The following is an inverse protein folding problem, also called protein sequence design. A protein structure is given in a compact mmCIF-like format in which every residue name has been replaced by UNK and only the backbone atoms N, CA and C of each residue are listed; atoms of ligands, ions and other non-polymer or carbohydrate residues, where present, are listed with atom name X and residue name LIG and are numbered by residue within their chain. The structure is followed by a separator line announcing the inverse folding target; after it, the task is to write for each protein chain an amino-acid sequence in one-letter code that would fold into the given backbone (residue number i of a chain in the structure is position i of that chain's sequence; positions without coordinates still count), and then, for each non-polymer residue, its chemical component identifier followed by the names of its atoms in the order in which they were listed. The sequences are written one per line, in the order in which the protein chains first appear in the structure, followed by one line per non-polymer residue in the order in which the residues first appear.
data_IF_953469981171
#
_entry.id   IF_953469981171
#
_cell.length_a   1.000
_cell.length_b   1.000
_cell.length_c   1.000
_cell.angle_alpha   90.00
_cell.angle_beta   90.00
_cell.angle_gamma   90.00
#
_symmetry.space_group_name_H-M   'P 1'
#
loop_
_entity.id
_entity.type
_entity.pdbx_description
1 polymer ?
#
# COMPACT_ATOMS: atom_id res chain seq x y z
N UNK A 1 36.93 14.51 11.56
CA UNK A 1 36.25 15.68 11.69
C UNK A 1 34.84 15.10 11.35
N UNK A 2 33.83 15.02 12.50
CA UNK A 2 32.67 14.41 12.56
C UNK A 2 31.68 15.50 11.37
N UNK A 3 31.56 15.18 10.24
CA UNK A 3 30.66 15.80 9.48
C UNK A 3 29.54 15.64 9.58
N UNK A 4 28.17 16.85 10.22
CA UNK A 4 26.78 16.29 10.12
C UNK A 4 26.68 15.82 8.46
N UNK A 5 26.22 14.69 8.44
CA UNK A 5 25.17 14.39 7.14
C UNK A 5 23.76 14.05 7.18
N UNK A 6 23.27 15.58 6.95
CA UNK A 6 21.46 15.22 7.08
C UNK A 6 21.02 14.26 6.27
N UNK A 7 21.83 13.79 5.22
CA UNK A 7 20.97 12.26 4.53
C UNK A 7 20.85 11.91 5.24
N UNK A 8 21.62 11.39 6.41
CA UNK A 8 21.63 10.13 6.97
C UNK A 8 20.39 9.23 7.66
N UNK A 9 19.38 10.36 8.01
CA UNK A 9 18.08 9.96 8.33
C UNK A 9 17.03 10.85 7.48
N UNK A 10 15.97 9.93 7.46
CA UNK A 10 14.43 10.05 6.70
C UNK A 10 13.30 10.33 7.20
N UNK A 11 12.07 10.65 6.62
CA UNK A 11 10.91 11.07 7.11
C UNK A 11 11.21 12.45 8.55
N UNK A 12 12.32 13.28 7.53
CA UNK A 12 12.05 14.33 9.33
C UNK A 12 10.94 15.47 8.86
N UNK A 13 11.28 16.48 9.56
CA UNK A 13 10.56 17.47 9.60
C UNK A 13 10.67 18.55 8.14
N UNK A 14 9.68 19.10 7.44
CA UNK A 14 10.62 19.64 6.30
C UNK A 14 11.62 20.70 6.52
N UNK A 15 11.01 21.43 7.86
CA UNK A 15 12.12 22.42 8.07
C UNK A 15 13.75 22.26 8.52
N UNK A 16 13.53 20.78 8.74
CA UNK A 16 14.98 19.93 8.92
C UNK A 16 15.28 19.18 7.93
N UNK A 17 15.09 19.34 6.45
CA UNK A 17 15.47 18.69 5.36
C UNK A 17 14.61 17.64 4.82
N UNK A 18 13.30 17.57 5.58
CA UNK A 18 12.09 16.11 5.34
C UNK A 18 11.74 16.64 3.52
N UNK A 19 11.22 15.78 3.01
CA UNK A 19 10.83 16.00 1.82
C UNK A 19 8.95 15.83 1.61
N UNK A 20 8.73 16.45 0.87
CA UNK A 20 7.63 16.20 0.56
C UNK A 20 6.76 15.32 0.09
N UNK A 21 5.76 15.12 0.09
CA UNK A 21 4.81 13.75 -0.06
C UNK A 21 5.74 12.72 0.48
N UNK A 22 6.59 12.07 1.14
CA UNK A 22 7.07 11.35 1.99
C UNK A 22 6.19 10.76 3.20
N UNK A 23 5.29 11.24 3.72
CA UNK A 23 3.94 10.70 4.19
C UNK A 23 2.87 10.12 4.10
N UNK A 24 2.83 10.78 2.41
CA UNK A 24 1.60 9.80 1.41
C UNK A 24 2.48 8.67 0.84
N UNK A 25 3.62 8.68 0.54
CA UNK A 25 4.17 7.65 -0.01
C UNK A 25 3.95 6.25 0.05
N UNK A 26 3.66 5.54 1.03
CA UNK A 26 3.55 4.42 1.39
C UNK A 26 2.32 3.92 0.90
N UNK A 27 1.40 4.77 0.79
CA UNK A 27 -0.19 4.56 0.62
C UNK A 27 -0.41 4.89 -1.06
N UNK A 28 0.26 5.89 -1.38
CA UNK A 28 0.06 6.71 -2.87
C UNK A 28 0.76 5.59 -3.73
N UNK A 29 2.38 5.09 -3.36
CA UNK A 29 2.99 3.98 -4.56
C UNK A 29 2.11 2.81 -4.08
N UNK A 30 1.65 1.97 -2.94
CA UNK A 30 0.35 0.84 -3.26
C UNK A 30 -0.65 1.14 -4.19
N UNK A 31 -1.35 2.58 -4.24
CA UNK A 31 -2.13 2.74 -4.99
C UNK A 31 -1.92 2.28 -6.95
N UNK A 32 -0.12 3.24 -6.89
CA UNK A 32 0.25 3.52 -8.04
C UNK A 32 0.34 1.83 -8.45
N UNK A 33 0.81 1.13 -7.71
CA UNK A 33 1.12 -0.76 -8.15
C UNK A 33 -0.18 -1.05 -8.40
N UNK A 34 -0.90 -0.79 -7.69
CA UNK A 34 -2.05 -1.89 -7.71
C UNK A 34 -2.61 -1.23 -8.95
N UNK A 35 -2.78 -0.04 -9.71
CA UNK A 35 -3.42 0.81 -10.71
C UNK A 35 -2.29 0.15 -11.83
N UNK A 36 -1.24 0.01 -12.02
CA UNK A 36 -0.50 -0.55 -12.98
C UNK A 36 -1.04 -1.98 -12.95
N UNK A 37 -1.04 -2.92 -12.14
CA UNK A 37 -1.67 -4.15 -12.10
C UNK A 37 -2.88 -4.15 -12.55
N UNK A 38 -3.68 -3.41 -12.63
CA UNK A 38 -5.08 -3.30 -13.09
C UNK A 38 -5.04 -3.42 -14.34
N UNK A 39 -4.14 -1.80 -14.74
CA UNK A 39 -3.99 -1.19 -16.15
C UNK A 39 -3.58 -2.34 -17.43
N UNK A 40 -2.70 -3.20 -16.73
CA UNK A 40 -2.20 -4.23 -17.62
C UNK A 40 -3.25 -5.68 -17.95
N UNK A 41 -4.41 -5.38 -17.10
CA UNK A 41 -5.56 -6.31 -17.43
C UNK A 41 -6.68 -5.70 -18.02
N UNK A 42 -6.63 -4.75 -17.80
CA UNK A 42 -7.38 -3.79 -18.76
C UNK A 42 -9.08 -3.86 -17.83
N UNK A 43 -8.35 -3.56 -16.50
CA UNK A 43 -9.72 -3.29 -15.28
C UNK A 43 -9.43 -1.51 -14.72
N UNK A 44 -10.82 -0.96 -14.50
CA UNK A 44 -10.59 0.24 -13.83
C UNK A 44 -10.94 0.26 -12.09
N UNK A 45 -9.96 1.19 -11.78
CA UNK A 45 -10.07 1.16 -10.77
C UNK A 45 -11.36 1.63 -10.33
N UNK A 46 -12.02 2.54 -10.97
CA UNK A 46 -13.22 3.55 -11.24
C UNK A 46 -14.37 2.88 -10.67
N UNK A 47 -15.00 3.25 -9.41
CA UNK A 47 -16.45 2.37 -9.44
C UNK A 47 -16.06 1.30 -8.44
N UNK A 48 -15.22 0.77 -8.42
CA UNK A 48 -14.67 -0.32 -7.94
C UNK A 48 -14.69 -0.13 -6.13
N UNK A 49 -15.07 -1.17 -5.35
CA UNK A 49 -15.66 -0.96 -3.93
C UNK A 49 -14.22 -1.65 -3.59
N UNK A 50 -13.80 -0.69 -2.65
CA UNK A 50 -12.44 -1.05 -1.92
C UNK A 50 -12.73 -0.99 -0.01
N UNK A 51 -11.91 -1.93 0.04
CA UNK A 51 -11.93 -2.30 1.43
C UNK A 51 -10.57 -1.99 2.00
N UNK A 52 -10.12 -1.06 2.89
CA UNK A 52 -9.07 -0.66 3.75
C UNK A 52 -8.99 -1.57 5.26
N UNK A 53 -8.12 -1.62 5.65
CA UNK A 53 -8.17 -2.11 6.79
C UNK A 53 -6.89 -0.77 7.51
N UNK A 54 -6.94 -0.58 9.04
CA UNK A 54 -6.48 0.36 9.45
C UNK A 54 -7.03 2.06 9.37
N UNK A 55 -6.60 2.56 10.68
CA UNK A 55 -6.70 4.43 10.31
C UNK A 55 -5.25 5.22 10.46
N UNK A 56 -4.01 4.55 10.30
CA UNK A 56 -2.59 5.31 10.19
C UNK A 56 -2.38 5.45 8.64
N UNK A 57 -1.19 5.94 9.12
CA UNK A 57 -0.52 6.76 7.61
C UNK A 57 -0.65 5.90 6.24
N UNK A 58 -0.30 4.73 6.09
CA UNK A 58 -0.84 3.87 4.99
C UNK A 58 -1.46 4.38 4.49
N UNK A 59 -2.77 3.22 5.49
CA UNK A 59 -4.22 3.54 5.26
C UNK A 59 -5.19 4.91 4.77
N UNK A 60 -4.77 5.91 5.57
CA UNK A 60 -5.25 7.28 5.17
C UNK A 60 -4.72 7.49 3.96
N UNK A 61 -3.96 7.46 3.61
CA UNK A 61 -3.26 8.15 2.36
C UNK A 61 -3.54 7.00 1.42
N UNK A 62 -3.76 5.44 1.29
CA UNK A 62 -4.53 4.68 0.06
C UNK A 62 -5.99 5.05 -0.07
N UNK A 63 -6.46 5.70 1.08
CA UNK A 63 -8.15 5.83 1.10
C UNK A 63 -7.78 6.95 -0.02
N UNK A 64 -7.01 8.27 0.71
CA UNK A 64 -7.03 9.63 -0.42
C UNK A 64 -6.78 8.43 -2.00
N UNK A 65 -5.49 8.50 -2.58
CA UNK A 65 -5.19 8.12 -3.63
C UNK A 65 -6.15 6.83 -4.14
N UNK A 66 -6.79 6.06 -3.36
CA UNK A 66 -8.30 5.23 -4.40
C UNK A 66 -9.06 6.11 -4.47
N UNK A 67 -9.58 6.98 -3.57
CA UNK A 67 -10.86 7.74 -3.97
C UNK A 67 -10.47 8.70 -5.10
N UNK A 68 -9.22 9.21 -5.47
CA UNK A 68 -8.50 10.22 -6.43
C UNK A 68 -8.91 9.39 -7.83
N UNK A 69 -8.31 8.51 -7.54
CA UNK A 69 -8.68 7.13 -9.14
C UNK A 69 -10.29 6.98 -9.04
N UNK A 70 -11.24 7.47 -8.17
CA UNK A 70 -12.70 7.35 -8.74
C UNK A 70 -13.09 6.10 -7.96
N UNK A 71 -12.40 4.78 -7.02
CA UNK A 71 -12.52 4.22 -6.53
C UNK A 71 -13.70 4.58 -5.07
N UNK A 72 -15.08 3.67 -4.43
CA UNK A 72 -15.31 3.78 -3.43
C UNK A 72 -14.97 3.14 -2.06
N UNK A 73 -14.25 3.53 -1.25
CA UNK A 73 -13.57 2.87 -0.22
C UNK A 73 -14.98 3.11 0.90
N UNK A 74 -14.91 1.21 1.80
CA UNK A 74 -16.42 1.88 2.13
C UNK A 74 -15.89 1.19 3.73
N UNK A 75 -14.38 1.07 3.43
CA UNK A 75 -14.38 1.10 5.65
C UNK A 75 -12.87 1.26 5.69
N UNK A 76 -12.80 1.97 6.92
CA UNK A 76 -11.45 1.71 7.59
C UNK A 76 -11.23 1.52 8.97
N UNK A 77 -10.36 0.65 9.71
CA UNK A 77 -10.31 -0.03 11.04
C UNK A 77 -9.34 0.69 12.23
N UNK A 78 -9.35 0.25 13.37
CA UNK A 78 -7.85 0.08 14.48
C UNK A 78 -8.30 -0.96 15.48
N UNK A 79 -7.38 -0.94 15.72
CA UNK A 79 -7.14 -2.47 16.68
C UNK A 79 -8.37 -3.14 17.24
N UNK A 80 -9.58 -2.05 17.93
CA UNK A 80 -11.38 -2.20 18.53
C UNK A 80 -11.63 -2.88 17.28
N UNK A 81 -11.88 -2.21 16.53
CA UNK A 81 -12.71 -2.94 15.32
C UNK A 81 -12.71 -1.84 13.85
N UNK A 82 -13.54 -1.98 13.59
CA UNK A 82 -13.63 -1.33 11.50
C UNK A 82 -14.96 -0.75 11.92
N UNK A 83 -15.57 0.18 10.86
CA UNK A 83 -16.07 0.95 10.08
C UNK A 83 -16.64 0.86 8.66
N UNK A 84 -17.76 0.39 8.54
CA UNK A 84 -18.86 0.29 7.13
C UNK A 84 -19.33 1.19 6.73
N UNK A 85 -18.75 1.81 5.72
CA UNK A 85 -19.96 2.98 5.43
C UNK A 85 -20.38 2.45 3.80
N UNK A 86 -21.75 2.51 3.46
CA UNK A 86 -22.10 2.17 2.50
C UNK A 86 -21.34 3.18 1.16
N UNK A 87 -21.78 5.29 1.68
CA UNK A 87 -21.81 5.46 0.96
C UNK A 87 -20.32 5.90 0.74
N UNK A 88 -19.23 5.34 0.83
CA UNK A 88 -17.63 6.38 1.30
C UNK A 88 -17.45 6.64 2.27
N UNK A 89 -16.07 6.22 2.92
CA UNK A 89 -15.58 6.75 3.69
C UNK A 89 -15.35 8.44 3.50
N UNK A 90 -15.37 8.78 4.63
CA UNK A 90 -15.14 10.57 4.48
C UNK A 90 -13.99 10.26 5.12
N UNK A 91 -13.25 10.96 4.57
CA UNK A 91 -11.27 11.15 4.85
C UNK A 91 -11.39 12.01 5.95
N UNK A 92 -11.82 13.33 5.62
CA UNK A 92 -11.77 14.39 6.08
C UNK A 92 -11.85 14.15 7.83
N UNK A 93 -13.10 13.40 8.11
CA UNK A 93 -13.43 12.96 9.42
C UNK A 93 -12.58 11.93 10.24
N UNK A 94 -12.07 10.91 9.03
CA UNK A 94 -11.04 10.34 9.71
C UNK A 94 -9.46 10.80 9.91
N UNK A 95 -9.26 11.64 8.99
CA UNK A 95 -7.91 12.78 9.53
C UNK A 95 -8.20 13.70 10.68
N UNK A 96 -9.17 13.87 11.20
CA UNK A 96 -9.58 14.74 11.89
C UNK A 96 -9.13 13.84 13.27
N UNK A 97 -10.38 12.45 13.00
CA UNK A 97 -10.31 11.67 14.42
C UNK A 97 -8.91 11.02 14.80
N UNK A 98 -7.91 10.78 13.79
CA UNK A 98 -6.64 10.02 13.64
C UNK A 98 -5.83 11.14 14.31
N UNK A 99 -5.77 11.94 13.48
CA UNK A 99 -4.41 12.91 13.41
C UNK A 99 -4.87 14.32 14.44
N UNK A 100 -5.43 15.17 14.61
CA UNK A 100 -6.34 16.04 15.53
C UNK A 100 -6.43 15.34 16.90
N UNK A 101 -7.60 14.69 16.79
CA UNK A 101 -8.37 14.75 18.33
C UNK A 101 -7.61 13.23 18.86
N UNK A 102 -6.42 12.22 17.95
CA UNK A 102 -6.25 10.99 18.01
C UNK A 102 -7.05 10.30 18.94
N UNK A 103 -8.05 10.29 18.72
CA UNK A 103 -9.54 8.94 18.90
C UNK A 103 -9.49 8.04 18.40
N UNK A 104 -10.57 6.74 18.51
CA UNK A 104 -11.13 5.86 18.29
C UNK A 104 -11.66 5.88 16.53
N UNK A 105 -11.79 5.27 15.95
CA UNK A 105 -12.65 5.16 14.62
C UNK A 105 -13.78 4.59 14.73
N UNK A 106 -14.67 3.93 16.30
CA UNK A 106 -15.84 3.89 16.41
C UNK A 106 -16.27 5.33 16.38
N UNK A 107 -16.12 6.41 16.56
CA UNK A 107 -16.72 8.16 16.85
C UNK A 107 -17.22 8.76 15.12
N UNK A 108 -16.53 7.75 14.50
CA UNK A 108 -16.79 8.52 13.16
C UNK A 108 -18.06 7.72 12.80
N UNK A 109 -18.61 6.74 13.55
CA UNK A 109 -20.31 6.21 13.11
C UNK A 109 -21.07 7.37 13.95
N UNK A 110 -20.44 8.21 15.29
CA UNK A 110 -21.22 9.14 15.83
C UNK A 110 -21.83 10.17 15.01
N UNK A 111 -20.86 10.79 14.26
CA UNK A 111 -20.91 11.79 13.01
C UNK A 111 -21.89 10.96 11.56
N UNK A 112 -21.90 9.90 11.24
CA UNK A 112 -22.49 9.71 9.95
C UNK A 112 -23.38 8.87 10.29
N UNK A 113 -24.59 8.77 10.11
CA UNK A 113 -25.49 8.04 10.71
C UNK A 113 -25.55 6.99 10.00
N UNK A 114 -25.58 6.62 8.75
CA UNK A 114 -25.36 5.35 7.59
C UNK A 114 -24.14 4.40 8.00
N UNK A 115 -23.26 4.98 8.58
CA UNK A 115 -21.95 3.92 8.98
C UNK A 115 -22.55 3.25 9.85
N UNK A 116 -21.69 2.05 10.14
CA UNK A 116 -21.97 0.79 10.73
C UNK A 116 -20.47 0.85 11.68
N UNK A 117 -20.24 0.81 12.82
CA UNK A 117 -19.08 0.34 13.40
C UNK A 117 -19.23 -1.14 14.43
N UNK A 118 -18.68 -1.77 14.18
CA UNK A 118 -18.12 -3.66 14.20
C UNK A 118 -17.01 -3.61 15.32
N UNK A 119 -17.30 -4.05 16.23
CA UNK A 119 -16.01 -4.75 17.12
C UNK A 119 -14.95 -5.65 16.61
N UNK A 120 -14.09 -5.64 17.00
CA UNK A 120 -12.81 -6.60 16.35
C UNK A 120 -12.60 -6.09 14.85
N UNK A 121 -11.50 -6.05 14.84
CA UNK A 121 -10.84 -5.62 13.37
C UNK A 121 -10.82 -6.38 12.05
N UNK A 122 -10.68 -7.42 12.62
CA UNK A 122 -10.76 -9.11 11.45
C UNK A 122 -11.91 -9.28 10.62
N UNK A 123 -13.47 -8.55 11.01
CA UNK A 123 -14.54 -8.81 10.41
C UNK A 123 -14.38 -7.90 9.28
N UNK A 124 -13.70 -6.58 9.05
CA UNK A 124 -13.01 -5.93 7.50
C UNK A 124 -12.73 -6.67 6.70
N UNK A 125 -12.37 -7.93 6.70
CA UNK A 125 -12.43 -8.88 5.56
C UNK A 125 -13.85 -9.70 5.01
N UNK A 126 -14.83 -9.98 5.86
CA UNK A 126 -15.85 -10.09 5.60
C UNK A 126 -16.58 -8.88 4.38
N UNK A 127 -16.47 -7.66 4.84
CA UNK A 127 -17.20 -6.92 3.35
C UNK A 127 -17.19 -7.09 2.06
N UNK A 128 -18.42 -7.19 1.77
CA UNK A 128 -18.31 -7.54 0.16
C UNK A 128 -17.31 -6.04 -0.53
N UNK A 129 -16.22 -6.64 -1.53
CA UNK A 129 -15.68 -5.72 -2.07
C UNK A 129 -14.61 -6.08 -3.75
N UNK A 130 -14.50 -5.33 -4.04
CA UNK A 130 -13.68 -5.60 -5.69
C UNK A 130 -12.47 -5.83 -4.84
N UNK A 131 -11.62 -4.75 -4.49
CA UNK A 131 -10.55 -4.59 -3.63
C UNK A 131 -10.11 -4.81 -2.12
N UNK A 132 -9.45 -5.54 -2.06
CA UNK A 132 -8.60 -5.40 -0.32
C UNK A 132 -7.45 -5.09 -0.57
N UNK A 133 -7.67 -4.05 0.59
CA UNK A 133 -5.66 -3.16 0.97
C UNK A 133 -5.82 -3.00 2.36
N UNK A 134 -4.76 -4.06 2.87
CA UNK A 134 -4.45 -4.70 4.25
C UNK A 134 -3.31 -3.47 4.05
N UNK A 135 -3.98 -2.45 5.25
CA UNK A 135 -2.59 -1.29 5.63
C UNK A 135 -2.78 -0.91 7.03
N UNK A 136 -3.14 -2.19 7.87
CA UNK A 136 -2.96 -2.02 9.44
C UNK A 136 -1.34 -2.53 9.86
N UNK A 137 -1.81 -3.81 10.19
CA UNK A 137 -0.80 -4.24 10.63
C UNK A 137 0.07 -6.12 9.92
N UNK A 138 0.85 -7.04 10.74
CA UNK A 138 1.48 -8.02 10.35
C UNK A 138 0.45 -9.08 10.26
N UNK A 139 0.06 -10.38 9.44
CA UNK A 139 -0.72 -11.39 9.82
C UNK A 139 -2.21 -10.83 9.60
N UNK A 140 -2.66 -9.91 9.47
CA UNK A 140 -3.99 -9.66 9.29
C UNK A 140 -5.11 -10.11 8.85
N UNK A 141 -4.33 -10.72 7.59
CA UNK A 141 -5.54 -11.68 6.54
C UNK A 141 -5.13 -13.28 7.01
N UNK A 142 -4.99 -13.81 7.45
CA UNK A 142 -5.36 -15.29 7.68
C UNK A 142 -6.17 -15.90 6.72
N UNK A 143 -6.10 -17.48 6.48
CA UNK A 143 -6.27 -18.15 5.28
C UNK A 143 -8.32 -18.15 5.53
N UNK A 144 -8.69 -17.66 6.88
CA UNK A 144 -10.10 -17.87 6.76
C UNK A 144 -10.99 -16.33 6.35
N UNK A 145 -9.86 -15.01 6.65
CA UNK A 145 -9.95 -13.95 5.62
C UNK A 145 -9.98 -14.05 4.52
N UNK A 146 -9.14 -14.92 3.84
CA UNK A 146 -8.83 -14.82 2.57
C UNK A 146 -9.68 -15.62 1.91
N UNK A 147 -10.77 -16.89 2.26
CA UNK A 147 -11.65 -17.23 1.91
C UNK A 147 -13.06 -16.25 2.26
N UNK A 148 -13.10 -15.35 3.28
CA UNK A 148 -14.26 -14.55 2.96
C UNK A 148 -14.16 -13.86 1.95
N UNK A 149 -12.80 -12.88 1.82
CA UNK A 149 -12.66 -11.74 0.72
C UNK A 149 -12.75 -12.77 -0.64
N UNK A 150 -12.44 -13.86 -1.07
CA UNK A 150 -12.93 -14.66 -2.25
C UNK A 150 -14.26 -15.01 -2.16
N UNK A 151 -14.80 -15.55 -1.61
CA UNK A 151 -16.32 -15.95 -1.03
C UNK A 151 -17.41 -14.52 -1.99
N UNK A 152 -16.79 -13.24 -0.75
CA UNK A 152 -17.33 -12.14 -1.51
C UNK A 152 -17.14 -11.57 -3.03
N UNK A 153 -16.32 -12.06 -3.45
CA UNK A 153 -15.72 -11.65 -5.14
C UNK A 153 -14.95 -10.97 -4.84
N UNK A 154 -13.99 -10.55 -4.20
CA UNK A 154 -12.69 -9.81 -3.94
C UNK A 154 -11.73 -10.44 -5.27
N UNK A 155 -11.45 -9.32 -6.38
CA UNK A 155 -10.26 -9.33 -7.24
C UNK A 155 -8.89 -9.14 -7.36
N UNK A 156 -8.97 -8.33 -6.73
CA UNK A 156 -7.52 -7.72 -6.02
C UNK A 156 -7.24 -7.36 -4.50
N UNK A 157 -6.10 -8.17 -4.31
CA UNK A 157 -5.63 -7.99 -3.23
C UNK A 157 -4.10 -6.90 -3.02
N UNK A 158 -4.01 -6.04 -2.36
CA UNK A 158 -2.83 -5.02 -2.49
C UNK A 158 -2.32 -4.80 -1.33
N UNK A 159 -0.92 -5.22 -0.98
CA UNK A 159 -0.24 -5.33 0.73
C UNK A 159 -0.16 -3.94 0.78
N UNK A 160 -0.40 -3.10 1.72
CA UNK A 160 0.20 -1.62 2.22
C UNK A 160 0.89 -1.79 3.52
N UNK A 161 0.52 -2.43 4.29
CA UNK A 161 1.17 -3.24 5.64
C UNK A 161 2.51 -4.06 5.31
N UNK A 162 3.20 -4.31 6.38
CA UNK A 162 4.32 -5.53 5.94
C UNK A 162 4.10 -6.46 6.54
N UNK A 163 4.00 -7.61 5.76
CA UNK A 163 3.42 -9.23 5.12
C UNK A 163 2.25 -8.79 6.13
N UNK A 164 1.41 -8.28 5.52
CA UNK A 164 -0.58 -8.36 6.57
C UNK A 164 -0.98 -9.95 6.10
N UNK A 165 -1.00 -10.60 4.78
CA UNK A 165 -1.21 -11.99 4.95
C UNK A 165 -0.33 -13.14 5.19
N UNK A 166 -0.59 -14.32 5.68
CA UNK A 166 -0.28 -15.16 5.96
C UNK A 166 -0.05 -16.03 4.57
N UNK A 167 1.04 -16.70 5.03
CA UNK A 167 1.94 -17.49 3.36
C UNK A 167 0.95 -18.82 2.67
N UNK A 168 -0.73 -19.31 3.87
CA UNK A 168 -1.54 -19.34 3.06
C UNK A 168 -2.34 -19.07 2.67
N UNK A 169 -2.93 -17.81 3.41
CA UNK A 169 -3.63 -16.67 2.42
C UNK A 169 -3.29 -16.24 1.10
N UNK A 170 -1.84 -16.33 0.80
CA UNK A 170 -1.01 -15.56 -0.15
C UNK A 170 -1.35 -16.92 -1.50
N UNK A 171 -1.12 -18.08 -0.56
CA UNK A 171 -1.31 -19.48 -1.60
C UNK A 171 -2.84 -19.61 -2.12
N UNK A 172 -3.44 -19.36 -0.93
CA UNK A 172 -5.31 -19.37 -1.65
C UNK A 172 -5.73 -18.07 -2.69
N UNK A 173 -5.20 -17.03 -2.27
CA UNK A 173 -5.45 -16.29 -3.18
C UNK A 173 -4.90 -16.41 -4.71
N UNK A 174 -3.69 -17.41 -4.71
CA UNK A 174 -2.66 -17.43 -6.22
C UNK A 174 -3.82 -18.46 -6.35
N UNK A 175 -4.17 -19.56 -5.64
CA UNK A 175 -5.02 -20.47 -6.15
C UNK A 175 -6.27 -20.55 -7.43
N UNK A 176 -6.84 -19.33 -6.22
CA UNK A 176 -8.33 -18.67 -6.81
C UNK A 176 -8.23 -17.26 -7.92
N UNK A 177 -6.97 -17.63 -8.39
CA UNK A 177 -6.55 -16.28 -9.07
C UNK A 177 -6.82 -14.72 -9.10
N UNK A 178 -6.91 -14.67 -7.83
CA UNK A 178 -6.96 -12.99 -7.22
C UNK A 178 -5.31 -12.63 -7.43
N UNK A 179 -5.95 -11.35 -8.00
CA UNK A 179 -4.59 -10.34 -8.05
C UNK A 179 -3.62 -9.94 -7.27
N UNK A 180 -2.69 -10.13 -7.26
CA UNK A 180 -2.17 -10.11 -5.32
C UNK A 180 -0.91 -9.32 -6.03
N UNK A 181 -0.84 -8.38 -5.11
CA UNK A 181 0.32 -6.82 -5.04
C UNK A 181 0.92 -7.07 -3.39
N UNK A 182 2.48 -7.73 -4.06
CA UNK A 182 2.88 -8.31 -2.81
C UNK A 182 4.08 -7.12 -2.13
N UNK A 183 3.78 -7.13 -0.88
CA UNK A 183 4.12 -6.15 0.29
C UNK A 183 5.37 -5.60 -0.12
N UNK A 184 6.24 -6.48 -0.31
CA UNK A 184 7.89 -6.07 -0.61
C UNK A 184 8.20 -5.40 -1.95
N UNK A 185 6.85 -5.27 -2.66
CA UNK A 185 6.47 -4.22 -3.73
C UNK A 185 6.19 -3.50 -3.92
N UNK A 186 4.52 -3.24 -3.55
CA UNK A 186 3.36 -2.24 -3.20
C UNK A 186 3.79 -1.29 -2.04
N UNK A 187 4.00 -2.06 -1.10
CA UNK A 187 4.13 -0.59 -0.13
C UNK A 187 5.89 -0.46 -0.22
N UNK A 188 6.38 -0.49 -1.63
CA UNK A 188 7.99 0.54 -1.57
C UNK A 188 8.09 1.67 -1.98
N UNK A 189 7.05 2.70 -1.79
CA UNK A 189 6.90 3.71 -1.98
C UNK A 189 7.74 4.87 -0.69
N UNK A 190 7.46 4.36 0.55
CA UNK A 190 7.88 5.07 1.95
C UNK A 190 9.36 4.82 1.34
N UNK A 191 9.82 4.06 1.33
CA UNK A 191 11.11 3.86 0.98
C UNK A 191 11.89 4.18 -0.36
N UNK A 192 11.12 4.58 -1.40
CA UNK A 192 11.68 5.41 -2.56
C UNK A 192 11.93 6.70 -2.17
N UNK A 193 10.76 6.97 -1.79
CA UNK A 193 10.17 8.43 -1.38
C UNK A 193 12.00 9.00 0.07
N UNK A 194 11.76 7.81 0.73
CA UNK A 194 12.94 8.07 2.14
C UNK A 194 14.20 8.08 1.03
N UNK A 195 14.58 7.54 -0.03
CA UNK A 195 16.43 7.45 -1.07
C UNK A 195 15.71 9.41 -1.74
N UNK A 196 14.91 9.32 -2.75
CA UNK A 196 14.35 11.11 -3.06
C UNK A 196 14.58 12.01 -1.72
N UNK A 197 14.68 11.99 -0.42
CA UNK A 197 14.71 12.81 0.00
C UNK A 197 16.28 12.99 0.55
N UNK A 198 16.87 11.55 0.98
CA UNK A 198 18.54 11.87 0.82
C UNK A 198 19.21 12.31 -0.40
N UNK A 199 18.52 12.57 -1.57
CA UNK A 199 18.88 12.89 -3.12
C UNK A 199 19.01 14.18 -2.68
N UNK A 200 17.54 14.61 -2.58
CA UNK A 200 17.43 16.00 -2.34
C UNK A 200 18.57 16.73 -1.30
N UNK A 201 18.51 15.95 -0.01
CA UNK A 201 19.67 16.77 1.34
C UNK A 201 20.87 16.74 0.63
N UNK A 202 21.71 15.34 -0.13
CA UNK A 202 22.59 15.53 -0.52
C UNK A 202 23.00 17.03 -2.07
N UNK A 203 22.08 17.02 -2.21
CA UNK A 203 22.49 17.86 -3.43
C UNK A 203 21.69 19.28 -2.92
N UNK A 204 21.38 19.58 -1.62
CA UNK A 204 20.69 20.73 -1.32
C UNK A 204 19.65 21.35 -1.74
N UNK A 205 18.96 20.92 -2.24
CA UNK A 205 17.54 21.06 -3.03
C UNK A 205 16.72 20.42 -2.25
N UNK A 206 15.35 21.02 -2.72
CA UNK A 206 13.96 20.79 -1.95
C UNK A 206 13.33 20.61 -3.40
N UNK A 207 12.63 19.94 -3.28
CA UNK A 207 11.51 19.28 -4.92
C UNK A 207 10.15 19.70 -4.18
N UNK A 208 9.26 20.31 -5.46
CA UNK A 208 7.86 20.61 -5.10
C UNK A 208 6.79 19.10 -4.48
N UNK A 209 5.89 18.63 -4.08
CA UNK A 209 5.10 17.73 -4.02
C UNK A 209 5.11 16.98 -5.59
N UNK A 210 4.69 17.40 -6.20
CA UNK A 210 4.58 17.43 -7.56
C UNK A 210 5.54 16.55 -8.25
N UNK A 211 6.71 17.33 -8.15
CA UNK A 211 8.35 16.60 -8.35
C UNK A 211 8.20 15.30 -7.84
N UNK A 212 8.13 15.26 -6.52
CA UNK A 212 8.19 13.90 -5.84
C UNK A 212 7.87 13.01 -5.88
N UNK A 213 5.63 12.84 -6.21
CA UNK A 213 4.53 12.34 -6.47
C UNK A 213 4.88 11.66 -8.08
N UNK A 214 5.19 12.76 -8.85
CA UNK A 214 5.76 12.31 -10.55
C UNK A 214 6.65 11.16 -10.33
N UNK A 215 7.83 11.42 -9.50
CA UNK A 215 8.94 10.41 -9.58
C UNK A 215 8.63 9.19 -8.73
N UNK A 216 7.63 9.40 -7.51
CA UNK A 216 7.38 8.14 -6.84
C UNK A 216 6.21 7.24 -8.11
N UNK A 217 5.73 7.81 -8.91
CA UNK A 217 5.12 7.37 -9.51
C UNK A 217 5.19 6.42 -10.81
N UNK A 218 6.45 6.81 -11.11
CA UNK A 218 7.78 6.46 -11.68
C UNK A 218 8.25 5.26 -11.72
N UNK A 219 8.75 5.23 -10.05
CA UNK A 219 9.29 4.18 -9.59
C UNK A 219 8.05 3.15 -9.18
N UNK A 220 7.46 2.87 -8.94
CA UNK A 220 6.20 2.09 -8.58
C UNK A 220 5.60 1.28 -9.90
N UNK A 221 5.53 2.40 -11.31
CA UNK A 221 5.78 1.74 -12.22
C UNK A 221 6.63 1.01 -12.85
N UNK A 222 7.77 1.28 -12.49
CA UNK A 222 8.96 0.41 -13.12
C UNK A 222 9.26 -0.95 -11.87
N UNK A 223 9.43 -0.86 -10.57
CA UNK A 223 8.89 -1.86 -9.62
C UNK A 223 7.24 -2.99 -9.90
N UNK A 224 6.69 -2.41 -10.54
CA UNK A 224 5.67 -3.21 -11.26
C UNK A 224 6.24 -3.99 -12.67
N UNK A 225 6.77 -3.13 -13.30
CA UNK A 225 7.22 -3.51 -14.68
C UNK A 225 8.69 -4.96 -14.60
N UNK A 226 9.09 -4.86 -13.14
CA UNK A 226 10.29 -5.16 -13.09
C UNK A 226 9.60 -6.92 -12.41
N UNK A 227 8.94 -6.82 -11.85
CA UNK A 227 8.09 -7.79 -10.85
C UNK A 227 7.59 -8.64 -11.79
N UNK A 228 6.91 -7.96 -13.01
CA UNK A 228 5.85 -8.71 -13.82
C UNK A 228 6.84 -9.53 -15.18
N UNK A 229 8.37 -8.50 -15.25
CA UNK A 229 9.31 -9.10 -16.44
C UNK A 229 9.56 -10.57 -15.77
N UNK A 230 10.19 -10.19 -14.68
CA UNK A 230 10.53 -11.93 -14.07
C UNK A 230 10.18 -12.75 -13.88
N UNK A 231 8.38 -12.75 -13.33
CA UNK A 231 7.19 -13.36 -12.91
C UNK A 231 6.73 -14.38 -14.78
N UNK A 232 6.88 -13.54 -15.91
CA UNK A 232 6.95 -13.78 -17.11
C UNK A 232 8.10 -14.93 -17.62
N UNK A 233 9.05 -14.23 -17.65
CA UNK A 233 10.32 -15.24 -17.80
C UNK A 233 10.75 -16.17 -16.98
N UNK A 234 10.42 -16.15 -15.93
CA UNK A 234 10.30 -17.79 -15.07
C UNK A 234 9.36 -18.88 -15.20
N UNK A 235 8.20 -18.07 -16.20
CA UNK A 235 7.02 -19.40 -16.22
C UNK A 235 5.59 -19.09 -15.58
N UNK A 236 5.37 -17.93 -14.91
CA UNK A 236 4.61 -17.53 -13.79
C UNK A 236 3.99 -16.18 -14.14
N UNK A 237 3.54 -15.71 -15.21
CA UNK A 237 3.14 -14.71 -15.33
C UNK A 237 2.48 -13.02 -14.42
N UNK A 238 1.73 -14.14 -13.56
CA UNK A 238 0.72 -13.43 -12.69
C UNK A 238 1.14 -13.48 -11.48
N UNK A 239 1.89 -14.38 -11.64
CA UNK A 239 2.86 -14.69 -9.98
C UNK A 239 3.98 -13.00 -9.34
N UNK A 240 3.13 -12.43 -9.19
CA UNK A 240 4.40 -11.16 -9.14
C UNK A 240 5.33 -11.12 -7.15
N UNK A 241 4.29 -12.04 -6.66
CA UNK A 241 5.47 -13.02 -5.28
C UNK A 241 7.01 -13.45 -5.93
N UNK A 242 6.62 -14.57 -6.72
CA UNK A 242 7.42 -14.79 -7.41
C UNK A 242 8.31 -14.30 -8.28
N UNK A 243 8.17 -12.85 -8.83
CA UNK A 243 8.59 -11.82 -9.55
C UNK A 243 9.16 -11.07 -9.32
N UNK A 244 8.84 -11.03 -7.93
CA UNK A 244 9.62 -9.60 -7.05
C UNK A 244 10.69 -9.94 -6.00
N UNK A 245 10.43 -11.64 -5.82
CA UNK A 245 11.85 -12.09 -5.47
C UNK A 245 12.93 -12.44 -6.12
N UNK A 246 12.50 -12.67 -7.36
CA UNK A 246 13.62 -13.07 -8.45
C UNK A 246 14.14 -12.10 -8.75
N UNK A 247 13.42 -10.98 -9.49
CA UNK A 247 13.98 -9.33 -9.59
C UNK A 247 15.27 -9.17 -8.48
N UNK A 248 14.57 -9.35 -7.13
CA UNK A 248 15.69 -8.67 -6.39
C UNK A 248 16.90 -9.65 -6.47
N UNK A 249 16.57 -11.14 -6.37
CA UNK A 249 17.85 -11.95 -6.43
C UNK A 249 18.89 -12.17 -7.70
N UNK A 250 18.15 -11.69 -9.01
CA UNK A 250 18.84 -11.35 -10.08
C UNK A 250 20.03 -10.64 -10.13
N UNK A 251 19.21 -9.25 -8.95
CA UNK A 251 19.89 -7.90 -9.20
C UNK A 251 21.41 -8.41 -8.58
N UNK A 252 21.34 -8.70 -7.47
CA UNK A 252 22.19 -9.35 -6.77
C UNK A 252 23.46 -10.64 -6.73
N UNK A 253 22.60 -11.11 -7.65
CA UNK A 253 23.72 -12.10 -8.31
C UNK A 253 24.40 -11.97 -9.52
N UNK A 254 23.72 -11.03 -10.45
CA UNK A 254 24.86 -10.26 -11.06
C UNK A 254 25.97 -9.10 -11.19
N UNK A 255 25.56 -8.40 -9.53
CA UNK A 255 26.55 -7.80 -8.71
C UNK A 255 27.69 -8.51 -8.40
N UNK A 256 27.47 -10.08 -8.01
CA UNK A 256 28.32 -11.02 -7.05
C UNK A 256 29.06 -11.31 -8.83
N UNK A 257 28.52 -11.79 -9.53
CA UNK A 257 29.07 -12.68 -10.76
C UNK A 257 30.34 -11.34 -11.56
N UNK A 258 29.50 -9.80 -11.35
CA UNK A 258 30.12 -8.76 -11.76
C UNK A 258 31.71 -8.79 -10.95
N UNK A 259 31.40 -8.45 -9.81
CA UNK A 259 32.50 -7.88 -8.79
C UNK A 259 33.11 -9.49 -8.41
N UNK A 260 32.56 -10.58 -8.40
CA UNK A 260 33.08 -11.83 -7.60
C UNK A 260 32.94 -11.97 -6.15
N UNK A 261 33.03 -12.76 -5.65
CA UNK A 261 33.24 -13.51 -4.49
C UNK A 261 34.45 -12.71 -3.43
N UNK A 262 33.90 -12.14 -2.51
CA UNK A 262 35.04 -11.35 -1.75
C UNK A 262 34.99 -11.93 -0.04
#
# INVERSE_FOLDING_TARGET
RDAYDSAFLTGKGLTYGGSLARTEATGYGLLYFVKNMLDAKNISLKGKTVVVSGSGNVATYAIEKAQEFGAKVVTCSDSNGYVYDPNGIDLAAVKEIKEVRRGRIKEYAASHPQAEYHEGCKGVWTVKCDVALPCATQSEIDLESAKALVANGCQVVGEGANMPSTLDAIAYFQEKNVLFAPAKAANAGGVAVSALEMSQNSERLSWTFEEVDGRLKDIMANIYQNAKKNAEEYGDPDNLVMGANIAAFVKVADTMLAQGLV
#
